data_IF_810203788133
#
_entry.id   IF_810203788133
#
_cell.length_a   1.000
_cell.length_b   1.000
_cell.length_c   1.000
_cell.angle_alpha   90.00
_cell.angle_beta   90.00
_cell.angle_gamma   90.00
#
_symmetry.space_group_name_H-M   'P 1'
#
loop_
_entity.id
_entity.type
_entity.pdbx_description
1 polymer ?
#
# COMPACT_ATOMS: atom_id res chain seq x y z
N UNK A 1 28.52 -19.33 9.40
CA UNK A 1 27.86 -19.56 10.24
C UNK A 1 26.67 -18.86 9.17
N UNK A 2 25.47 -19.47 9.97
CA UNK A 2 24.34 -18.50 9.18
C UNK A 2 23.74 -16.83 9.50
N UNK A 3 24.31 -16.14 8.83
CA UNK A 3 23.39 -14.73 9.08
C UNK A 3 22.33 -14.42 10.34
N UNK A 4 22.56 -13.96 10.92
CA UNK A 4 21.20 -13.54 12.16
C UNK A 4 19.98 -13.10 11.05
N UNK A 5 18.82 -13.68 11.68
CA UNK A 5 17.82 -13.38 11.71
C UNK A 5 17.64 -11.75 11.99
N UNK A 6 17.23 -11.03 10.86
CA UNK A 6 16.54 -9.83 10.92
C UNK A 6 15.44 -10.03 10.98
N UNK A 7 14.41 -9.81 11.71
CA UNK A 7 12.94 -9.89 11.46
C UNK A 7 12.45 -8.67 10.92
N UNK A 8 11.93 -8.32 9.73
CA UNK A 8 11.30 -7.35 8.98
C UNK A 8 10.23 -7.70 8.41
N UNK A 9 9.16 -6.28 8.55
CA UNK A 9 8.00 -6.74 8.31
C UNK A 9 8.02 -5.94 7.04
N UNK A 10 7.30 -5.73 6.00
CA UNK A 10 6.68 -4.78 4.69
C UNK A 10 5.71 -3.81 5.03
N UNK A 11 5.98 -2.46 4.87
CA UNK A 11 4.99 -1.61 4.95
C UNK A 11 4.86 -0.71 3.82
N UNK A 12 3.60 -0.49 2.90
CA UNK A 12 2.98 0.66 2.21
C UNK A 12 2.64 1.49 2.55
N UNK A 13 3.30 2.47 2.26
CA UNK A 13 2.84 4.06 2.62
C UNK A 13 3.42 4.90 1.47
N UNK A 14 2.73 6.04 1.12
CA UNK A 14 2.28 7.08 0.74
C UNK A 14 3.22 6.68 -1.08
N UNK A 15 2.13 5.70 -1.61
CA UNK A 15 3.04 4.89 -2.41
C UNK A 15 4.30 4.36 -2.98
N UNK A 16 4.99 4.05 -1.59
CA UNK A 16 6.36 3.20 -1.62
C UNK A 16 6.20 2.20 -0.65
N UNK A 17 6.87 1.29 -1.00
CA UNK A 17 6.80 -0.04 -0.49
C UNK A 17 8.67 -0.26 0.37
N UNK A 18 8.43 -0.13 1.54
CA UNK A 18 8.91 -0.14 2.88
C UNK A 18 9.56 -1.80 3.31
N UNK A 19 11.12 -1.87 3.77
CA UNK A 19 11.31 -2.88 4.33
C UNK A 19 11.73 -2.62 5.35
N UNK A 20 11.12 -2.61 6.44
CA UNK A 20 10.91 -2.13 7.91
C UNK A 20 11.65 -2.92 8.80
N UNK A 21 12.90 -3.02 9.32
CA UNK A 21 13.36 -3.59 10.90
C UNK A 21 12.61 -3.71 12.12
N UNK A 22 12.51 -5.05 12.51
CA UNK A 22 11.97 -5.07 14.15
C UNK A 22 12.60 -5.84 15.07
N UNK A 23 12.96 -4.94 16.44
CA UNK A 23 11.68 -4.27 16.82
C UNK A 23 12.26 -2.38 16.58
N UNK A 24 13.08 -2.27 15.80
CA UNK A 24 13.86 -0.63 15.94
C UNK A 24 12.68 0.10 15.24
N UNK A 25 12.14 -0.49 14.30
CA UNK A 25 11.50 0.03 13.02
C UNK A 25 12.15 1.36 12.48
N UNK A 26 13.37 0.73 11.86
CA UNK A 26 14.58 1.26 10.96
C UNK A 26 13.95 1.04 9.40
N UNK A 27 13.72 1.81 8.45
CA UNK A 27 13.51 1.57 7.52
C UNK A 27 14.48 1.09 6.44
N UNK A 28 14.99 -0.22 6.36
CA UNK A 28 16.08 -0.65 5.58
C UNK A 28 15.97 -0.24 4.21
N UNK A 29 14.90 -0.17 3.47
CA UNK A 29 15.06 -0.36 2.20
C UNK A 29 13.64 0.38 1.77
N UNK A 30 13.90 1.33 0.77
CA UNK A 30 12.52 1.93 0.37
C UNK A 30 12.69 1.44 -1.50
N UNK A 31 11.32 1.12 -1.55
CA UNK A 31 10.75 0.88 -3.10
C UNK A 31 9.95 1.38 -3.46
N UNK A 32 9.87 2.72 -5.18
CA UNK A 32 8.79 3.44 -5.56
C UNK A 32 8.35 2.27 -6.06
N UNK A 33 6.56 2.82 -6.78
CA UNK A 33 5.72 1.91 -7.51
C UNK A 33 6.34 2.04 -8.90
N UNK A 34 7.49 2.67 -9.46
CA UNK A 34 8.29 2.32 -10.41
C UNK A 34 9.26 0.39 -10.57
N UNK A 35 9.99 1.05 -9.50
CA UNK A 35 10.70 0.11 -9.35
C UNK A 35 9.75 -1.45 -8.99
N UNK A 36 8.80 -1.23 -8.65
CA UNK A 36 7.59 -2.08 -8.39
C UNK A 36 7.41 -2.64 -9.73
N UNK A 37 7.20 -1.82 -10.16
CA UNK A 37 6.42 -2.12 -11.72
C UNK A 37 7.15 -2.62 -13.03
N UNK A 38 8.55 -2.24 -12.85
CA UNK A 38 10.18 -2.72 -13.34
C UNK A 38 10.35 -3.96 -13.12
N UNK A 39 9.92 -4.29 -11.94
CA UNK A 39 10.25 -5.92 -10.72
C UNK A 39 8.71 -6.82 -11.62
N UNK A 40 7.95 -6.51 -11.86
CA UNK A 40 6.43 -6.87 -12.63
C UNK A 40 6.76 -7.28 -14.19
N UNK A 41 7.04 -5.92 -14.86
CA UNK A 41 7.03 -6.24 -16.48
C UNK A 41 8.59 -7.01 -16.81
N UNK A 42 9.24 -7.13 -16.11
CA UNK A 42 10.58 -8.57 -15.86
C UNK A 42 10.30 -9.89 -15.74
N UNK A 43 9.60 -10.14 -14.13
CA UNK A 43 9.07 -11.29 -14.21
C UNK A 43 7.75 -11.78 -14.72
N UNK A 44 6.89 -11.42 -15.47
CA UNK A 44 5.72 -11.21 -15.78
C UNK A 44 5.48 -10.70 -17.29
N UNK A 45 6.36 -10.41 -18.00
CA UNK A 45 6.14 -9.38 -19.19
C UNK A 45 4.52 -8.72 -19.55
N UNK A 46 4.02 -8.25 -17.61
CA UNK A 46 2.91 -7.23 -18.43
C UNK A 46 3.54 -6.01 -18.67
N UNK A 47 2.85 -5.11 -19.42
CA UNK A 47 3.62 -3.89 -20.02
C UNK A 47 3.63 -2.90 -18.26
N UNK A 48 4.85 -2.16 -18.14
CA UNK A 48 4.92 -1.64 -17.21
C UNK A 48 4.05 -0.39 -17.11
N UNK A 49 3.62 0.46 -17.82
CA UNK A 49 2.84 1.14 -17.62
C UNK A 49 1.17 0.51 -17.06
N UNK A 50 1.02 -0.91 -17.37
CA UNK A 50 -0.12 -1.33 -16.99
C UNK A 50 0.38 -1.92 -15.54
N UNK A 51 1.20 -2.25 -15.10
CA UNK A 51 1.35 -2.35 -13.38
C UNK A 51 1.47 -1.12 -12.93
N UNK A 52 2.16 -0.19 -13.47
CA UNK A 52 2.14 1.04 -12.54
C UNK A 52 0.37 2.10 -12.29
N UNK A 53 -0.32 1.42 -13.74
CA UNK A 53 -1.52 2.21 -12.98
C UNK A 53 -2.40 1.35 -11.95
N UNK A 54 -2.16 0.15 -12.14
CA UNK A 54 -2.79 -0.82 -11.18
C UNK A 54 -2.10 -0.62 -9.60
N UNK A 55 -0.85 -0.23 -9.80
CA UNK A 55 -0.25 -0.20 -8.39
C UNK A 55 -0.31 1.16 -7.95
N UNK A 56 -0.53 2.25 -8.27
CA UNK A 56 -1.01 3.79 -7.87
C UNK A 56 -2.76 3.51 -7.94
N UNK A 57 -3.50 3.05 -8.19
CA UNK A 57 -4.86 2.65 -7.80
C UNK A 57 -4.86 2.05 -6.45
N UNK A 58 -3.57 0.99 -6.17
CA UNK A 58 -3.89 -0.03 -5.42
C UNK A 58 -2.97 0.69 -3.71
N UNK A 59 -2.39 1.89 -4.17
CA UNK A 59 -1.75 2.73 -3.50
C UNK A 59 -2.65 3.75 -2.81
N UNK A 60 -3.49 4.26 -3.65
CA UNK A 60 -4.91 5.26 -3.46
C UNK A 60 -5.71 4.72 -2.33
N UNK A 61 -5.49 3.04 -2.62
CA UNK A 61 -7.11 2.38 -2.25
C UNK A 61 -6.25 2.05 -0.45
N UNK A 62 -4.92 1.93 -0.44
CA UNK A 62 -4.65 1.41 1.04
C UNK A 62 -4.74 3.08 1.84
N UNK A 63 -4.34 3.92 1.32
CA UNK A 63 -4.25 5.40 1.83
C UNK A 63 -5.68 5.45 2.59
N UNK A 64 -6.52 5.63 1.68
CA UNK A 64 -7.87 5.47 2.10
C UNK A 64 -8.02 4.41 3.29
N UNK A 65 -7.65 3.26 3.48
CA UNK A 65 -7.47 2.29 4.40
C UNK A 65 -7.52 2.70 5.86
N UNK A 66 -5.84 3.59 5.72
CA UNK A 66 -5.23 4.28 6.73
C UNK A 66 -6.12 5.44 7.30
N UNK A 67 -6.36 6.27 6.23
CA UNK A 67 -7.11 7.63 6.29
C UNK A 67 -8.47 7.22 7.24
N UNK A 68 -9.19 5.99 6.97
CA UNK A 68 -10.25 5.60 7.37
C UNK A 68 -10.30 5.05 8.78
N UNK A 69 -8.88 4.53 9.13
CA UNK A 69 -8.74 4.02 10.36
C UNK A 69 -8.48 4.92 11.31
N UNK A 70 -7.37 5.92 10.63
CA UNK A 70 -7.01 7.15 11.77
C UNK A 70 -7.77 8.30 12.06
N UNK A 71 -9.11 8.24 11.29
CA UNK A 71 -9.73 9.16 11.69
C UNK A 71 -11.13 8.48 12.42
N UNK A 72 -11.16 8.94 13.92
CA UNK A 72 -11.21 7.98 15.28
C UNK A 72 -12.83 7.98 15.19
N UNK A 73 -13.94 7.41 14.95
CA UNK A 73 -14.68 7.27 16.28
C UNK A 73 -14.45 6.65 17.16
N UNK A 74 -15.15 6.63 18.52
CA UNK A 74 -15.21 6.39 19.71
C UNK A 74 -14.53 4.38 19.65
N UNK A 75 -14.44 4.06 18.58
CA UNK A 75 -14.50 2.19 18.51
C UNK A 75 -13.75 2.59 17.81
N UNK A 76 -12.60 1.63 17.03
CA UNK A 76 -11.97 1.06 16.31
C UNK A 76 -12.82 0.33 15.14
N UNK A 77 -12.48 1.12 13.90
CA UNK A 77 -13.63 0.40 12.62
C UNK A 77 -13.66 -1.05 12.13
N UNK A 78 -13.95 -1.79 11.97
CA UNK A 78 -14.20 -3.05 11.30
C UNK A 78 -14.01 -3.17 10.26
N UNK A 79 -13.49 -4.23 9.94
CA UNK A 79 -13.00 -4.72 8.14
C UNK A 79 -14.21 -4.04 7.38
N UNK A 80 -15.76 -4.25 7.90
CA UNK A 80 -17.17 -4.17 7.02
C UNK A 80 -17.16 -2.45 7.11
N UNK A 81 -16.35 -1.83 8.20
CA UNK A 81 -16.97 -0.53 8.27
C UNK A 81 -15.49 0.51 7.28
N UNK A 82 -14.65 -0.03 7.06
CA UNK A 82 -13.56 -0.14 6.17
C UNK A 82 -13.71 -0.12 4.76
N UNK A 83 -14.21 -1.07 4.43
CA UNK A 83 -14.96 -1.95 3.12
C UNK A 83 -15.38 -0.60 2.58
N UNK A 84 -16.70 -0.72 3.10
CA UNK A 84 -18.02 0.93 3.28
C UNK A 84 -17.17 1.74 2.85
N UNK A 85 -16.14 2.28 4.11
CA UNK A 85 -15.65 3.97 3.61
C UNK A 85 -14.78 3.70 2.05
N UNK A 86 -13.84 3.18 1.95
CA UNK A 86 -13.29 2.97 0.59
C UNK A 86 -14.20 3.24 -0.73
N UNK A 87 -15.39 1.81 -0.47
CA UNK A 87 -16.07 1.94 -1.65
C UNK A 87 -17.10 3.24 -1.69
N UNK A 88 -17.41 3.81 -0.75
CA UNK A 88 -17.95 5.11 -0.70
C UNK A 88 -17.29 6.17 -1.59
N UNK A 89 -15.99 6.52 -0.95
CA UNK A 89 -15.21 7.66 -2.02
C UNK A 89 -15.25 7.28 -3.21
N UNK A 90 -14.91 6.19 -3.26
CA UNK A 90 -14.91 5.60 -5.14
C UNK A 90 -16.65 6.46 -5.90
N UNK A 91 -17.13 6.08 -5.24
CA UNK A 91 -19.08 6.74 -5.17
C UNK A 91 -19.26 7.89 -5.79
N UNK A 92 -18.18 8.91 -5.17
CA UNK A 92 -18.84 10.50 -5.38
C UNK A 92 -17.46 10.53 -6.31
N UNK A 93 -16.04 10.13 -6.50
CA UNK A 93 -15.65 10.85 -7.22
C UNK A 93 -16.28 10.40 -8.80
N UNK A 94 -16.89 9.45 -8.81
CA UNK A 94 -17.56 9.29 -10.47
C UNK A 94 -18.70 10.06 -10.54
N UNK A 95 -19.51 11.11 -9.72
CA UNK A 95 -20.23 11.75 -9.83
C UNK A 95 -20.07 13.32 -10.37
N UNK A 96 -18.78 13.26 -10.42
CA UNK A 96 -18.56 14.80 -11.01
C UNK A 96 -17.06 14.65 -12.40
N UNK A 97 -17.74 14.20 -13.13
CA UNK A 97 -17.08 13.72 -14.44
C UNK A 97 -18.35 13.93 -15.49
#
# INVERSE_FOLDING_TARGET
MKAPKVNVRVVLENGKLLLVECPSEEIICEFTLDDLAEIIEFRYATPWNKSKDILEKLAIIINDLVDAYSNVPERPPTKDDLMKAVKLRMSYSEKET
#
